data_IF_227348207464
#
_entry.id   IF_227348207464
#
_cell.length_a   1.000
_cell.length_b   1.000
_cell.length_c   1.000
_cell.angle_alpha   90.00
_cell.angle_beta   90.00
_cell.angle_gamma   90.00
#
_symmetry.space_group_name_H-M   'P 1'
#
loop_
_entity.id
_entity.type
_entity.pdbx_description
1 polymer ?
#
# COMPACT_ATOMS: atom_id res chain seq x y z
N UNK A 1 -17.44 22.08 1.35
CA UNK A 1 -16.54 22.08 2.22
C UNK A 1 -15.90 21.60 2.89
N UNK A 2 -14.52 21.53 2.97
CA UNK A 2 -13.92 20.71 3.76
C UNK A 2 -12.90 21.76 4.54
N UNK A 3 -13.40 20.83 6.34
CA UNK A 3 -12.76 21.48 7.15
C UNK A 3 -12.01 20.70 7.62
N UNK A 4 -10.65 21.60 8.80
CA UNK A 4 -9.58 20.93 9.28
C UNK A 4 -10.09 19.67 10.02
N UNK A 5 -10.81 19.66 10.72
CA UNK A 5 -11.58 19.01 11.63
C UNK A 5 -12.07 17.29 10.40
N UNK A 6 -13.13 17.68 9.13
CA UNK A 6 -12.98 16.42 8.28
C UNK A 6 -12.00 16.23 8.41
N UNK A 7 -10.78 16.87 7.89
CA UNK A 7 -9.21 16.19 7.43
C UNK A 7 -9.01 15.20 8.29
N UNK A 8 -8.94 15.65 9.99
CA UNK A 8 -8.66 14.95 10.94
C UNK A 8 -9.17 13.55 11.02
N UNK A 9 -10.52 13.60 11.20
CA UNK A 9 -11.51 12.16 10.67
C UNK A 9 -11.14 11.65 9.69
N UNK A 10 -10.81 12.02 8.53
CA UNK A 10 -10.43 11.25 7.35
C UNK A 10 -9.06 10.70 7.52
N UNK A 11 -8.06 11.24 8.16
CA UNK A 11 -6.74 10.60 8.36
C UNK A 11 -6.70 9.43 9.47
N UNK A 12 -7.73 9.88 10.69
CA UNK A 12 -7.54 8.99 11.63
C UNK A 12 -8.65 7.83 10.79
N UNK A 13 -9.81 7.84 10.00
CA UNK A 13 -9.73 6.66 9.53
C UNK A 13 -8.60 5.64 8.57
N UNK A 14 -8.19 6.73 7.79
CA UNK A 14 -7.52 6.02 7.03
C UNK A 14 -5.83 5.28 7.92
N UNK A 15 -5.80 5.76 9.20
CA UNK A 15 -4.61 5.72 9.55
C UNK A 15 -4.93 3.87 10.04
N UNK A 16 -6.22 3.86 10.52
CA UNK A 16 -6.79 2.47 10.57
C UNK A 16 -7.11 1.66 9.84
N UNK A 17 -7.29 1.80 8.65
CA UNK A 17 -7.58 1.27 7.55
C UNK A 17 -5.72 0.40 7.21
N UNK A 18 -4.94 1.81 7.47
CA UNK A 18 -3.64 1.53 7.29
C UNK A 18 -2.59 0.15 8.12
N UNK A 19 -3.09 0.53 9.64
CA UNK A 19 -3.19 -0.37 10.57
C UNK A 19 -3.66 -1.54 10.02
N UNK A 20 -4.51 -2.13 10.33
CA UNK A 20 -5.32 -3.07 9.57
C UNK A 20 -4.06 -3.66 8.42
N UNK A 21 -4.15 -3.03 7.13
CA UNK A 21 -3.81 -3.77 6.45
C UNK A 21 -2.26 -3.87 6.43
N UNK A 22 -1.48 -3.03 7.25
CA UNK A 22 -0.15 -3.77 7.63
C UNK A 22 0.04 -5.20 8.74
N UNK A 23 -0.45 -4.93 9.51
CA UNK A 23 -1.06 -6.58 10.12
C UNK A 23 -1.57 -7.33 9.22
N UNK A 24 -2.29 -7.05 7.71
CA UNK A 24 -2.57 -8.77 7.07
C UNK A 24 -1.27 -8.69 6.35
N UNK A 25 -0.41 -7.84 5.65
CA UNK A 25 0.69 -7.85 5.22
C UNK A 25 1.71 -8.46 6.16
N UNK A 26 1.80 -8.16 6.62
CA UNK A 26 2.74 -9.18 7.94
C UNK A 26 2.85 -10.49 7.96
N UNK A 27 0.73 -10.58 8.55
CA UNK A 27 0.47 -12.10 8.44
C UNK A 27 1.24 -12.87 7.31
N UNK A 28 0.43 -12.14 5.85
CA UNK A 28 0.43 -12.73 4.63
C UNK A 28 1.91 -13.53 4.66
N UNK A 29 3.01 -12.34 4.52
CA UNK A 29 4.51 -12.32 4.48
C UNK A 29 4.91 -13.45 5.40
N UNK A 30 4.55 -13.82 6.48
CA UNK A 30 4.51 -14.91 7.54
C UNK A 30 4.31 -16.47 7.06
N UNK A 31 2.56 -16.25 6.31
CA UNK A 31 2.50 -17.47 5.77
C UNK A 31 3.41 -18.03 4.26
N UNK A 32 3.32 -17.30 3.81
CA UNK A 32 4.36 -17.25 2.61
C UNK A 32 5.28 -18.08 3.14
N UNK A 33 6.20 -17.56 4.04
CA UNK A 33 7.55 -18.20 4.64
C UNK A 33 7.47 -19.12 4.80
N UNK A 34 6.78 -20.03 5.50
CA UNK A 34 5.80 -20.86 6.27
C UNK A 34 6.03 -21.54 4.90
N UNK A 35 4.72 -21.25 3.90
CA UNK A 35 4.97 -22.19 3.31
C UNK A 35 6.14 -22.82 2.09
N UNK A 36 6.58 -21.69 1.89
CA UNK A 36 8.34 -21.35 1.37
C UNK A 36 9.08 -22.68 2.40
N UNK A 37 9.04 -22.22 3.42
CA UNK A 37 10.00 -23.16 4.16
C UNK A 37 9.73 -24.96 3.78
N UNK A 38 7.97 -24.88 4.36
CA UNK A 38 7.45 -26.69 4.37
C UNK A 38 7.85 -27.47 3.12
N UNK A 39 8.15 -26.04 1.47
CA UNK A 39 8.47 -26.85 0.19
C UNK A 39 9.70 -27.32 0.24
N UNK A 40 10.49 -26.79 0.91
CA UNK A 40 11.79 -26.90 1.17
C UNK A 40 12.50 -28.68 1.50
N UNK A 41 11.69 -28.04 2.91
CA UNK A 41 11.43 -29.74 4.01
C UNK A 41 10.83 -31.24 3.28
N UNK A 42 9.49 -30.21 2.83
CA UNK A 42 8.55 -32.15 2.31
C UNK A 42 8.78 -32.16 0.91
N UNK A 43 9.60 -31.37 0.29
CA UNK A 43 9.71 -31.76 -1.26
C UNK A 43 11.24 -33.04 -1.48
N UNK A 44 10.54 -33.58 -2.00
CA UNK A 44 12.07 -35.52 -2.29
C UNK A 44 12.82 -34.45 -3.39
N UNK A 45 13.81 -33.72 -3.46
CA UNK A 45 14.23 -33.38 -4.45
C UNK A 45 15.25 -34.23 -5.31
N UNK A 46 15.64 -34.83 -4.67
CA UNK A 46 16.29 -36.27 -5.14
C UNK A 46 15.49 -37.16 -6.33
N UNK A 47 14.40 -37.33 -5.32
CA UNK A 47 12.99 -38.10 -6.34
C UNK A 47 12.96 -37.55 -7.49
N UNK A 48 12.92 -36.15 -7.79
CA UNK A 48 12.65 -35.57 -8.84
C UNK A 48 13.45 -34.69 -9.72
N UNK A 49 14.88 -35.73 -9.66
CA UNK A 49 16.93 -35.49 -10.32
C UNK A 49 16.55 -34.31 -10.00
N UNK A 50 16.50 -33.19 -8.61
CA UNK A 50 16.66 -32.34 -8.90
C UNK A 50 18.24 -32.15 -7.52
N UNK A 51 19.79 -32.06 -8.06
CA UNK A 51 20.56 -32.69 -7.56
C UNK A 51 21.10 -31.21 -7.26
N UNK A 52 20.97 -30.06 -7.62
CA UNK A 52 21.64 -28.88 -7.09
C UNK A 52 20.80 -27.52 -6.50
N UNK A 53 21.43 -26.85 -6.08
CA UNK A 53 20.67 -25.97 -5.46
C UNK A 53 20.54 -25.17 -6.47
N UNK A 54 20.44 -24.51 -7.32
CA UNK A 54 20.15 -23.74 -8.26
C UNK A 54 19.21 -24.52 -8.99
N UNK A 55 19.08 -25.97 -8.98
CA UNK A 55 17.92 -26.84 -9.23
C UNK A 55 16.72 -26.74 -8.27
N UNK A 56 16.99 -26.64 -7.52
CA UNK A 56 16.31 -26.52 -5.94
C UNK A 56 15.37 -24.95 -6.09
N UNK A 57 16.19 -24.18 -5.90
CA UNK A 57 15.76 -22.89 -5.56
C UNK A 57 14.74 -22.34 -7.07
N UNK A 58 15.17 -23.39 -7.84
CA UNK A 58 14.53 -22.95 -8.93
C UNK A 58 12.97 -23.83 -9.25
N UNK A 59 12.73 -25.06 -8.27
CA UNK A 59 11.46 -25.53 -8.28
C UNK A 59 10.91 -24.76 -7.26
N UNK A 60 11.67 -24.26 -6.08
CA UNK A 60 10.70 -24.06 -4.87
C UNK A 60 10.36 -22.10 -5.54
N UNK A 61 11.00 -22.04 -6.43
CA UNK A 61 10.36 -20.00 -6.78
C UNK A 61 9.66 -20.42 -7.75
N UNK A 62 9.41 -21.38 -8.40
CA UNK A 62 7.98 -22.22 -9.25
C UNK A 62 6.70 -22.36 -8.68
N UNK A 63 7.21 -23.01 -7.43
CA UNK A 63 5.97 -23.48 -6.37
C UNK A 63 5.67 -22.11 -5.82
N UNK A 64 6.35 -21.61 -5.56
CA UNK A 64 5.97 -20.24 -5.03
C UNK A 64 4.99 -19.19 -5.83
N UNK A 65 5.61 -19.14 -7.38
CA UNK A 65 4.48 -18.66 -7.97
C UNK A 65 3.67 -19.10 -8.28
N UNK A 66 3.08 -19.94 -8.23
CA UNK A 66 1.42 -20.83 -8.53
C UNK A 66 0.21 -20.59 -7.24
N UNK A 67 0.84 -19.92 -6.41
CA UNK A 67 -0.07 -19.56 -4.97
C UNK A 67 -0.36 -18.21 -5.18
N UNK A 68 -1.70 -17.86 -4.85
CA UNK A 68 -2.30 -16.70 -4.57
C UNK A 68 -1.25 -15.90 -3.99
N UNK A 69 -0.74 -14.36 -5.31
CA UNK A 69 -0.35 -13.50 -4.46
C UNK A 69 -1.47 -12.61 -4.48
N UNK A 70 -2.10 -12.46 -3.19
CA UNK A 70 -2.74 -10.96 -2.65
C UNK A 70 -2.13 -10.14 -2.15
N UNK A 71 -0.51 -10.52 -2.18
CA UNK A 71 0.86 -9.03 -0.85
C UNK A 71 0.69 -7.95 -2.00
N UNK A 72 1.48 -7.94 -3.12
CA UNK A 72 1.15 -6.83 -4.34
C UNK A 72 0.17 -6.15 -4.21
N UNK A 73 -0.91 -6.30 -4.52
CA UNK A 73 -2.26 -6.22 -4.16
C UNK A 73 -2.18 -5.50 -2.81
N UNK A 74 -2.53 -6.03 -2.28
CA UNK A 74 -2.61 -5.40 -0.75
C UNK A 74 -1.24 -3.96 -0.22
N UNK A 75 0.17 -4.26 -0.96
CA UNK A 75 1.61 -3.57 -0.87
C UNK A 75 0.96 -2.59 -1.39
N UNK A 76 0.28 -2.24 -2.72
CA UNK A 76 0.38 -1.02 -3.13
C UNK A 76 -1.01 -0.01 -2.77
N UNK A 77 -2.08 -0.65 -2.14
CA UNK A 77 -2.96 -0.19 -1.56
C UNK A 77 -2.49 0.62 -0.20
N UNK A 78 -1.85 -0.58 0.52
CA UNK A 78 -1.06 0.22 1.85
C UNK A 78 -0.13 1.39 1.38
N UNK A 79 0.66 1.69 -0.13
CA UNK A 79 1.45 2.48 0.18
C UNK A 79 0.56 3.69 -0.61
N UNK A 80 -0.58 3.62 -1.70
CA UNK A 80 -1.57 4.67 -1.75
C UNK A 80 -2.14 5.02 -0.23
N UNK A 81 -2.68 4.16 0.55
CA UNK A 81 -2.92 4.78 2.18
C UNK A 81 -2.05 5.82 2.77
N UNK A 82 -0.89 5.25 2.54
CA UNK A 82 0.75 6.23 3.06
C UNK A 82 0.47 7.82 2.86
N UNK A 83 0.46 7.46 0.90
CA UNK A 83 0.26 8.73 0.14
C UNK A 83 -0.66 9.18 0.62
N UNK A 84 -1.69 8.94 0.82
CA UNK A 84 -3.04 9.99 0.94
C UNK A 84 -2.71 10.71 2.55
N UNK A 85 -2.37 9.77 3.49
CA UNK A 85 -2.60 10.47 4.88
C UNK A 85 -1.37 11.53 4.81
N UNK A 86 -0.18 10.79 4.48
CA UNK A 86 0.65 12.34 3.84
C UNK A 86 0.03 13.37 3.25
N UNK A 87 -0.63 13.39 2.36
CA UNK A 87 -0.91 14.40 1.51
C UNK A 87 -2.27 15.50 2.70
N UNK A 88 -3.20 14.61 3.32
CA UNK A 88 -3.99 15.04 4.18
C UNK A 88 -3.14 15.54 5.44
N UNK A 89 -1.92 15.54 5.89
CA UNK A 89 -1.25 16.13 7.14
C UNK A 89 -0.31 17.45 7.02
N UNK A 90 -0.22 17.07 5.23
CA UNK A 90 0.52 18.57 4.45
C UNK A 90 -0.33 19.33 4.21
N UNK A 91 -1.92 18.94 4.02
CA UNK A 91 -3.11 20.26 4.17
C UNK A 91 -3.42 20.58 5.13
N UNK A 92 -3.57 20.16 5.85
CA UNK A 92 -3.69 20.16 7.39
C UNK A 92 -2.70 21.70 7.61
N UNK A 93 -1.36 21.32 7.30
CA UNK A 93 -0.13 21.64 8.10
C UNK A 93 -0.43 23.52 7.44
N UNK A 94 -0.71 22.97 5.81
CA UNK A 94 -0.67 24.29 5.05
C UNK A 94 -1.78 25.42 5.62
N UNK A 95 -2.93 24.71 6.00
CA UNK A 95 -3.93 25.42 6.26
C UNK A 95 -3.74 26.32 7.75
N UNK A 96 -3.52 25.45 8.66
CA UNK A 96 -2.80 25.93 9.75
C UNK A 96 -1.96 26.97 9.79
N UNK A 97 -1.19 26.43 8.99
CA UNK A 97 0.05 27.98 8.87
C UNK A 97 -0.46 29.39 8.01
N UNK A 98 -1.56 29.19 7.17
CA UNK A 98 -2.19 30.50 6.52
C UNK A 98 -3.36 30.72 7.46
N UNK A 99 -3.80 30.02 8.44
CA UNK A 99 -4.78 30.14 9.01
C UNK A 99 -6.16 29.84 8.47
N UNK A 100 -6.21 29.14 7.73
CA UNK A 100 -7.17 28.43 6.66
C UNK A 100 -8.53 27.49 7.33
N UNK A 101 -9.68 27.52 7.59
CA UNK A 101 -10.40 26.69 8.16
C UNK A 101 -10.89 25.99 7.69
N UNK A 102 -11.41 26.42 6.11
CA UNK A 102 -12.13 25.15 4.97
C UNK A 102 -11.76 25.12 4.15
N UNK A 103 -11.15 24.36 3.09
CA UNK A 103 -10.68 24.54 1.55
C UNK A 103 -12.28 23.87 1.37
N UNK A 104 -12.20 23.86 -0.27
CA UNK A 104 -13.37 23.67 -0.99
C UNK A 104 -12.73 22.74 -2.42
N UNK A 105 -12.54 21.21 -2.10
CA UNK A 105 -12.25 20.76 -3.41
C UNK A 105 -13.32 19.88 -4.65
N UNK A 106 -14.35 20.56 -4.27
CA UNK A 106 -15.45 20.36 -5.05
C UNK A 106 -14.82 21.03 -6.73
N UNK A 107 -14.72 22.18 -6.57
CA UNK A 107 -14.48 22.78 -7.76
C UNK A 107 -12.34 22.43 -7.78
N UNK A 108 -12.12 22.34 -7.53
CA UNK A 108 -10.80 21.57 -8.09
C UNK A 108 -11.04 20.25 -8.83
N UNK A 109 -11.54 19.58 -7.93
CA UNK A 109 -12.79 18.18 -8.74
C UNK A 109 -12.86 18.58 -10.37
N UNK A 110 -13.77 19.45 -10.46
CA UNK A 110 -13.70 19.51 -11.72
C UNK A 110 -13.33 20.35 -12.57
N UNK A 111 -11.95 21.08 -12.60
CA UNK A 111 -11.06 21.47 -13.32
C UNK A 111 -9.89 20.47 -13.28
N UNK A 112 -9.87 19.07 -12.74
CA UNK A 112 -9.21 18.24 -12.55
C UNK A 112 -8.26 18.28 -13.85
N UNK A 113 -9.55 17.63 -15.45
CA UNK A 113 -8.65 18.08 -16.52
C UNK A 113 -7.26 18.88 -17.00
N UNK A 114 -8.55 20.19 -16.40
CA UNK A 114 -7.20 21.08 -16.97
C UNK A 114 -6.06 21.91 -15.76
N UNK A 115 -5.28 20.58 -14.84
CA UNK A 115 -4.93 20.95 -14.17
C UNK A 115 -3.65 20.81 -13.71
N UNK A 116 -4.10 21.12 -13.52
CA UNK A 116 -2.62 21.29 -13.08
C UNK A 116 -2.48 22.76 -12.44
N UNK A 117 -2.65 23.39 -13.00
CA UNK A 117 -2.22 24.87 -12.56
C UNK A 117 -2.25 24.93 -11.35
N UNK A 118 -2.02 24.34 -10.85
CA UNK A 118 -1.76 24.89 -9.81
C UNK A 118 -1.26 25.04 -9.25
N UNK A 119 -0.79 24.61 -9.67
CA UNK A 119 -0.22 24.78 -8.77
C UNK A 119 -0.35 26.07 -8.68
N UNK A 120 -0.85 26.30 -9.43
CA UNK A 120 -0.49 27.23 -8.86
C UNK A 120 -0.66 28.09 -9.25
N UNK A 121 -1.41 27.94 -9.87
CA UNK A 121 -1.89 28.93 -10.42
C UNK A 121 -2.33 29.09 -9.81
N UNK A 122 -2.48 29.24 -10.35
CA UNK A 122 -2.64 30.13 -9.62
C UNK A 122 -3.16 30.17 -9.37
N UNK A 123 -3.75 30.25 -9.66
CA UNK A 123 -4.14 30.72 -10.18
C UNK A 123 -4.65 31.17 -9.37
#
# INVERSE_FOLDING_TARGET
MTTIYDLLKEEKNKVKKLNKLRYELIEEKRLRDLDEADCWVSTDFKAKGLTNDKQRNAYVKKHMSTMPNTYSSKKATFESLEQEIKWIRETIGVMQKFGVEEIDFTEKDKDKESSSEFIGQPD
#
